data_IF_826696784582
#
_entry.id   IF_826696784582
#
_cell.length_a   1.000
_cell.length_b   1.000
_cell.length_c   1.000
_cell.angle_alpha   90.00
_cell.angle_beta   90.00
_cell.angle_gamma   90.00
#
_symmetry.space_group_name_H-M   'P 1'
#
loop_
_entity.id
_entity.type
_entity.pdbx_description
1 polymer ?
#
# COMPACT_ATOMS: atom_id res chain seq x y z
N UNK A 1 6.18 -31.90 6.92
CA UNK A 1 6.95 -30.31 7.33
C UNK A 1 7.15 -29.64 6.34
N UNK A 2 6.26 -28.46 6.25
CA UNK A 2 5.36 -27.56 5.29
C UNK A 2 6.74 -27.63 4.11
N UNK A 3 5.66 -27.49 2.36
CA UNK A 3 5.96 -27.77 1.44
C UNK A 3 6.47 -26.17 0.65
N UNK A 4 6.52 -25.45 1.67
CA UNK A 4 6.66 -24.03 2.01
C UNK A 4 8.07 -23.70 1.42
N UNK A 5 8.80 -24.09 2.26
CA UNK A 5 10.35 -24.37 2.49
C UNK A 5 10.96 -24.50 1.58
N UNK A 6 10.65 -25.54 0.26
CA UNK A 6 11.48 -26.09 -0.62
C UNK A 6 11.33 -25.39 -2.15
N UNK A 7 10.57 -24.42 -1.91
CA UNK A 7 10.27 -23.57 -3.48
C UNK A 7 10.51 -22.25 -3.55
N UNK A 8 11.58 -21.66 -2.72
CA UNK A 8 11.34 -19.73 -2.68
C UNK A 8 11.40 -19.35 -4.44
N UNK A 9 12.05 -20.11 -4.80
CA UNK A 9 11.95 -19.69 -6.47
C UNK A 9 10.72 -19.17 -7.06
N UNK A 10 9.58 -20.03 -6.68
CA UNK A 10 8.42 -20.20 -7.94
C UNK A 10 7.46 -18.90 -7.04
N UNK A 11 7.49 -18.34 -5.73
CA UNK A 11 6.84 -17.29 -5.72
C UNK A 11 7.28 -16.27 -5.32
N UNK A 12 8.05 -15.19 -6.00
CA UNK A 12 8.75 -14.02 -6.27
C UNK A 12 7.99 -12.96 -6.05
N UNK A 13 8.06 -11.96 -5.36
CA UNK A 13 6.80 -10.63 -4.91
C UNK A 13 6.78 -10.05 -6.48
N UNK A 14 6.96 -10.17 -7.02
CA UNK A 14 7.03 -9.22 -8.69
C UNK A 14 5.33 -10.53 -9.74
N UNK A 15 6.09 -11.68 -9.33
CA UNK A 15 5.10 -12.29 -9.42
C UNK A 15 3.88 -12.26 -9.18
N UNK A 16 3.69 -12.16 -7.87
CA UNK A 16 2.29 -12.54 -7.03
C UNK A 16 1.91 -10.69 -7.13
N UNK A 17 2.79 -9.62 -6.51
CA UNK A 17 2.12 -8.30 -7.24
C UNK A 17 1.49 -8.34 -8.32
N UNK A 18 2.04 -8.52 -9.92
CA UNK A 18 1.63 -8.74 -10.83
C UNK A 18 0.37 -9.62 -11.60
N UNK A 19 -0.23 -10.36 -10.13
CA UNK A 19 -1.61 -10.50 -9.90
C UNK A 19 -2.68 -9.98 -9.32
N UNK A 20 -2.78 -8.92 -8.62
CA UNK A 20 -3.14 -7.74 -8.19
C UNK A 20 -3.92 -6.96 -8.88
N UNK A 21 -5.15 -6.98 -8.72
CA UNK A 21 -6.01 -6.22 -9.86
C UNK A 21 -6.54 -5.19 -9.12
N UNK A 22 -6.30 -4.48 -7.39
CA UNK A 22 -7.00 -3.73 -6.63
C UNK A 22 -5.86 -2.94 -6.43
N UNK A 23 -5.93 -1.36 -6.21
CA UNK A 23 -5.05 -0.27 -5.60
C UNK A 23 -4.60 -0.94 -4.23
N UNK A 24 -3.26 -0.78 -4.22
CA UNK A 24 -2.46 -1.28 -3.10
C UNK A 24 -1.92 -0.24 -1.94
N UNK A 25 -2.13 -0.28 -0.34
CA UNK A 25 -1.91 0.69 0.02
C UNK A 25 -0.20 -0.13 0.91
N UNK A 26 0.48 0.47 1.15
CA UNK A 26 2.04 0.38 1.95
C UNK A 26 1.30 1.15 3.28
N UNK A 27 1.48 1.03 4.33
CA UNK A 27 1.59 2.13 5.39
C UNK A 27 3.39 1.52 6.26
N UNK A 28 4.36 2.47 6.10
CA UNK A 28 5.29 2.14 6.12
C UNK A 28 5.91 2.76 7.15
N UNK A 29 6.42 2.46 8.58
CA UNK A 29 7.50 3.33 9.44
C UNK A 29 8.86 3.36 8.92
N UNK A 30 8.84 4.53 9.10
CA UNK A 30 10.70 4.72 9.07
C UNK A 30 11.72 4.75 9.78
N UNK A 31 11.42 3.93 10.82
CA UNK A 31 12.13 4.05 11.96
C UNK A 31 11.85 2.38 11.97
N UNK A 32 11.62 1.53 10.88
CA UNK A 32 11.54 -0.05 11.05
C UNK A 32 13.19 -0.27 10.99
N UNK A 33 13.52 -1.02 11.66
CA UNK A 33 14.94 -1.57 11.89
C UNK A 33 14.72 -2.69 11.10
N UNK A 34 14.29 -3.62 10.71
CA UNK A 34 13.99 -4.66 9.95
C UNK A 34 13.67 -4.73 8.05
N UNK A 35 12.54 -3.73 7.74
CA UNK A 35 12.07 -3.84 6.88
C UNK A 35 12.03 -2.24 6.33
N UNK A 36 13.79 -1.87 5.55
CA UNK A 36 13.67 -0.36 5.37
C UNK A 36 12.67 0.36 4.11
N UNK A 37 12.56 1.23 4.16
CA UNK A 37 11.53 2.19 3.50
C UNK A 37 12.16 1.60 1.54
N UNK A 38 13.29 1.48 1.07
CA UNK A 38 13.81 0.73 0.38
C UNK A 38 12.92 -0.12 -0.35
N UNK A 39 12.47 -0.83 0.41
CA UNK A 39 11.64 -2.01 0.07
C UNK A 39 10.00 -1.25 -0.52
N UNK A 40 9.29 -0.46 0.37
CA UNK A 40 8.45 0.35 0.12
C UNK A 40 8.44 1.03 -1.40
N UNK A 41 9.31 1.10 -1.63
CA UNK A 41 9.99 1.69 -3.03
C UNK A 41 9.91 0.92 -4.22
N UNK A 42 10.98 -0.09 -4.00
CA UNK A 42 10.89 -1.56 -4.71
C UNK A 42 9.62 -2.26 -5.15
N UNK A 43 8.52 -2.57 -3.97
CA UNK A 43 7.22 -2.56 -4.33
C UNK A 43 6.61 -1.60 -5.44
N UNK A 44 6.55 -0.44 -4.97
CA UNK A 44 6.08 0.34 -5.93
C UNK A 44 6.52 0.44 -7.07
N UNK A 45 7.66 -0.10 -7.69
CA UNK A 45 8.13 -0.12 -9.04
C UNK A 45 7.71 -1.32 -9.75
N UNK A 46 7.67 -2.14 -8.62
CA UNK A 46 6.56 -3.72 -9.23
C UNK A 46 5.31 -3.81 -9.59
N UNK A 47 4.74 -2.19 -8.60
CA UNK A 47 2.81 -2.23 -9.07
C UNK A 47 2.46 -0.95 -9.32
N UNK A 48 2.20 -0.55 -10.21
CA UNK A 48 2.34 0.86 -9.99
C UNK A 48 0.77 1.51 -9.23
N UNK A 49 -0.39 0.86 -9.33
CA UNK A 49 -1.50 1.14 -8.62
C UNK A 49 -0.87 1.37 -6.87
N UNK A 50 0.43 2.15 -6.39
CA UNK A 50 0.54 1.61 -5.20
C UNK A 50 0.61 2.86 -4.57
N UNK A 51 0.15 3.28 -3.19
CA UNK A 51 0.14 4.28 -2.77
C UNK A 51 1.13 3.81 -1.50
N UNK A 52 2.05 4.81 -0.95
CA UNK A 52 2.62 4.59 -0.13
C UNK A 52 2.26 5.96 0.83
N UNK A 53 2.61 5.54 2.16
CA UNK A 53 2.38 6.46 3.47
C UNK A 53 3.69 6.01 4.39
N UNK A 54 4.16 7.04 4.75
CA UNK A 54 5.23 6.87 5.59
C UNK A 54 4.75 7.25 7.12
N UNK A 55 5.33 6.75 8.20
CA UNK A 55 4.82 7.12 9.71
C UNK A 55 5.92 7.26 10.40
N UNK A 56 6.13 7.84 11.09
CA UNK A 56 7.34 8.42 12.39
C UNK A 56 6.80 7.37 13.15
N UNK A 57 6.77 5.90 12.56
CA UNK A 57 6.88 4.34 14.01
C UNK A 57 8.04 3.32 13.21
N UNK A 58 8.11 2.55 13.69
CA UNK A 58 9.21 1.17 14.22
C UNK A 58 8.54 0.05 13.15
N UNK A 59 8.44 -0.81 13.38
CA UNK A 59 8.05 -1.97 12.09
C UNK A 59 6.62 -2.06 12.42
N UNK A 60 5.88 -1.71 13.29
CA UNK A 60 4.69 -2.10 13.68
C UNK A 60 3.54 -0.90 13.60
N UNK A 61 3.40 0.27 12.88
CA UNK A 61 3.02 1.27 12.97
C UNK A 61 1.75 1.86 13.29
N UNK A 62 0.65 0.52 13.41
CA UNK A 62 -0.39 0.71 13.64
C UNK A 62 -0.36 0.56 15.57
N UNK A 63 0.50 -0.22 15.90
CA UNK A 63 0.67 -0.34 17.23
C UNK A 63 1.17 1.08 17.79
N UNK A 64 2.47 1.47 17.04
CA UNK A 64 3.35 2.36 17.67
C UNK A 64 2.18 3.65 17.63
N UNK A 65 1.91 4.07 16.61
CA UNK A 65 1.05 5.13 16.06
C UNK A 65 -0.22 5.03 15.61
N UNK A 66 -1.27 4.36 16.06
CA UNK A 66 -2.44 4.00 15.96
C UNK A 66 -3.12 5.23 15.41
N UNK A 67 -3.01 6.38 15.46
CA UNK A 67 -3.63 7.90 14.90
C UNK A 67 -3.59 8.01 13.76
N UNK A 68 -2.30 8.31 13.59
CA UNK A 68 -1.41 8.20 12.25
C UNK A 68 -1.68 7.32 11.33
N UNK A 69 -1.54 6.20 11.24
CA UNK A 69 -1.65 5.14 11.10
C UNK A 69 -3.41 4.40 10.75
N UNK A 70 -4.44 5.07 11.45
CA UNK A 70 -5.66 5.17 10.89
C UNK A 70 -6.24 6.04 10.18
N UNK A 71 -5.30 7.93 10.29
CA UNK A 71 -5.64 8.85 9.61
C UNK A 71 -5.33 8.44 8.35
N UNK A 72 -3.98 7.88 7.99
CA UNK A 72 -3.47 7.82 6.83
C UNK A 72 -4.32 6.49 5.75
N UNK A 73 -4.84 5.52 6.90
CA UNK A 73 -5.86 4.50 5.88
C UNK A 73 -7.14 5.08 5.61
N UNK A 74 -7.53 6.19 6.39
CA UNK A 74 -9.09 6.66 6.03
C UNK A 74 -8.89 7.73 4.91
N UNK A 75 -8.01 8.59 4.94
CA UNK A 75 -7.38 9.20 3.83
C UNK A 75 -7.26 8.80 2.50
N UNK A 76 -6.43 7.37 2.44
CA UNK A 76 -6.41 6.49 1.55
C UNK A 76 -7.85 6.11 0.76
N UNK A 77 -8.60 5.45 1.64
CA UNK A 77 -9.88 4.94 1.54
C UNK A 77 -10.46 6.16 0.74
N UNK A 78 -11.06 7.18 1.33
CA UNK A 78 -11.21 8.84 0.74
C UNK A 78 -11.25 9.09 -0.44
N UNK A 79 -9.91 8.70 -0.95
CA UNK A 79 -9.04 8.96 -2.21
C UNK A 79 -9.23 8.01 -3.05
N UNK A 80 -9.64 6.78 -2.49
CA UNK A 80 -10.65 5.55 -3.63
C UNK A 80 -12.20 5.75 -4.00
N UNK A 81 -12.39 6.02 -3.18
CA UNK A 81 -14.10 6.54 -3.29
C UNK A 81 -13.95 7.73 -4.23
N UNK A 82 -13.58 8.62 -3.70
CA UNK A 82 -13.46 9.94 -5.00
C UNK A 82 -12.77 9.67 -6.76
N UNK A 83 -12.14 8.25 -6.26
CA UNK A 83 -11.63 7.87 -8.18
C UNK A 83 -12.76 6.64 -8.41
N UNK A 84 -13.80 6.20 -7.38
CA UNK A 84 -14.97 5.30 -8.28
C UNK A 84 -15.95 5.99 -8.39
N UNK A 85 -16.32 7.12 -8.16
CA UNK A 85 -17.08 8.52 -8.77
C UNK A 85 -16.89 9.33 -9.94
N UNK A 86 -17.89 8.67 -11.15
CA UNK A 86 -17.46 8.88 -12.35
C UNK A 86 -17.68 11.10 -11.93
N UNK A 87 -16.59 11.46 -12.89
CA UNK A 87 -16.59 12.98 -12.46
C UNK A 87 -18.75 13.26 -13.34
N UNK A 88 -19.55 13.76 -11.97
CA UNK A 88 -20.67 14.41 -12.85
C UNK A 88 -20.26 15.65 -13.98
N UNK A 89 -20.66 15.59 -15.34
CA UNK A 89 -20.59 16.42 -15.62
C UNK A 89 -21.27 17.55 -15.45
N UNK A 90 -20.73 18.78 -15.09
CA UNK A 90 -21.24 20.24 -14.31
C UNK A 90 -22.29 20.35 -15.01
N UNK A 91 -22.92 20.38 -15.64
CA UNK A 91 -24.43 20.65 -16.41
C UNK A 91 -24.69 22.94 -15.90
N UNK A 92 -23.94 23.11 -16.81
CA UNK A 92 -23.61 24.50 -17.12
C UNK A 92 -25.30 25.00 -17.42
N UNK A 93 -25.78 25.56 -16.37
CA UNK A 93 -27.54 26.00 -16.59
C UNK A 93 -27.55 27.28 -17.33
N UNK A 94 -28.02 27.49 -18.46
CA UNK A 94 -28.20 28.13 -19.21
C UNK A 94 -28.43 29.43 -18.98
#
# INVERSE_FOLDING_TARGET
>A
MSRFMSNQSRYTLDRLLGKLSCPLLLLWGDLDPWVGPAKAARIQEFYADTAVMHLQAGHCPHDEAPEQANQALLEWLAALDARAKPAEPSLQTV
#
